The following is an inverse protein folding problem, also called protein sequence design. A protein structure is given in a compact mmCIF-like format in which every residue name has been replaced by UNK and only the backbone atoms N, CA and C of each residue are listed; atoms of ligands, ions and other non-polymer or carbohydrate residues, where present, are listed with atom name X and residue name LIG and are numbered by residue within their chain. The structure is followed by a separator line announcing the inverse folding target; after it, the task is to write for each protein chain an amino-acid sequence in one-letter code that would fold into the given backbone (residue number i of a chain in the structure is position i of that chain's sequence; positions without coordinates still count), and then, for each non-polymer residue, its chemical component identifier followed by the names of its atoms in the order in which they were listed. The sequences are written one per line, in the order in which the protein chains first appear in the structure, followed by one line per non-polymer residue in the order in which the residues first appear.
data_IF_946326088377
#
_entry.id   IF_946326088377
#
_cell.length_a   1.000
_cell.length_b   1.000
_cell.length_c   1.000
_cell.angle_alpha   90.00
_cell.angle_beta   90.00
_cell.angle_gamma   90.00
#
_symmetry.space_group_name_H-M   'P 1'
#
loop_
_entity.id
_entity.type
_entity.pdbx_description
1 polymer ?
#
# COMPACT_ATOMS: atom_id res chain seq x y z
N UNK A 1 10.72 -12.62 16.03
CA UNK A 1 10.65 -11.43 15.68
C UNK A 1 10.69 -10.96 17.19
N UNK A 2 11.38 -9.93 16.97
CA UNK A 2 11.52 -8.67 18.17
C UNK A 2 10.85 -7.52 17.89
N UNK A 3 10.65 -6.94 19.33
CA UNK A 3 9.88 -5.58 19.48
C UNK A 3 10.34 -4.61 19.16
N UNK A 4 10.11 -3.01 19.07
CA UNK A 4 10.73 -2.07 19.15
C UNK A 4 11.65 -1.79 20.17
N UNK A 5 11.40 -1.64 20.94
CA UNK A 5 12.45 -1.75 22.84
C UNK A 5 13.25 -2.81 22.86
N UNK A 6 12.91 -4.14 22.17
CA UNK A 6 14.06 -4.82 22.38
C UNK A 6 15.13 -4.83 21.21
N UNK A 7 14.87 -4.43 20.16
CA UNK A 7 15.82 -3.56 19.34
C UNK A 7 16.88 -2.74 19.34
N UNK A 8 15.84 -1.81 20.34
CA UNK A 8 16.62 -0.51 20.65
C UNK A 8 17.86 -1.07 21.80
N UNK A 9 18.20 -2.12 22.22
CA UNK A 9 18.69 -3.02 23.72
C UNK A 9 17.84 -2.69 24.99
N UNK A 10 16.74 -2.27 25.20
CA UNK A 10 16.34 -1.92 26.01
C UNK A 10 16.42 -0.71 26.60
N UNK A 11 17.12 0.22 26.15
CA UNK A 11 17.12 1.94 26.29
C UNK A 11 16.21 2.84 25.63
N UNK A 12 15.53 3.31 26.88
CA UNK A 12 14.34 4.42 26.81
C UNK A 12 14.96 5.39 26.02
N UNK A 13 15.47 5.95 25.44
CA UNK A 13 16.33 6.97 25.48
C UNK A 13 16.02 6.88 23.91
N UNK A 14 16.56 5.76 22.96
CA UNK A 14 16.83 5.12 22.03
C UNK A 14 15.29 4.32 21.30
N UNK A 15 14.60 3.82 22.27
CA UNK A 15 13.02 3.46 22.12
C UNK A 15 12.19 4.47 21.87
N UNK A 16 12.82 5.23 22.56
CA UNK A 16 11.49 6.89 22.51
C UNK A 16 11.95 7.42 21.20
N UNK A 17 13.52 7.82 21.27
CA UNK A 17 13.70 8.11 19.53
C UNK A 17 12.84 7.59 18.09
N UNK A 18 13.35 6.22 18.38
CA UNK A 18 12.68 5.35 17.34
C UNK A 18 11.36 5.06 17.02
N UNK A 19 10.19 5.32 18.47
CA UNK A 19 9.03 6.17 18.14
C UNK A 19 8.79 7.39 17.49
N UNK A 20 9.23 8.57 18.09
CA UNK A 20 9.50 9.60 17.79
C UNK A 20 9.79 9.65 16.39
N UNK A 21 10.57 8.81 15.42
CA UNK A 21 11.18 8.57 14.34
C UNK A 21 9.81 8.32 13.41
N UNK A 22 9.31 7.45 13.84
CA UNK A 22 8.30 6.27 12.82
C UNK A 22 6.69 7.23 13.25
N UNK A 23 6.71 8.06 14.10
CA UNK A 23 5.45 9.16 14.03
C UNK A 23 5.82 10.09 13.86
N UNK A 24 6.57 10.53 13.02
CA UNK A 24 7.77 11.92 12.40
C UNK A 24 7.21 12.37 11.30
N UNK A 25 5.72 13.60 11.01
CA UNK A 25 4.46 13.91 10.23
C UNK A 25 5.65 14.10 8.92
N UNK A 26 6.82 14.77 9.31
CA UNK A 26 7.88 15.29 8.14
C UNK A 26 8.33 13.87 7.37
N UNK A 27 8.27 12.88 8.01
CA UNK A 27 8.69 11.60 7.06
C UNK A 27 8.02 11.54 6.25
N UNK A 28 8.09 11.04 5.08
CA UNK A 28 7.26 10.03 4.14
C UNK A 28 7.83 8.42 4.03
N UNK A 29 6.79 7.55 3.92
CA UNK A 29 7.15 6.52 3.06
C UNK A 29 7.84 6.17 2.19
N UNK A 30 7.64 6.64 1.49
CA UNK A 30 8.53 7.35 -0.06
C UNK A 30 9.94 7.58 0.75
N UNK A 31 10.08 8.23 1.58
CA UNK A 31 11.98 8.96 1.92
C UNK A 31 12.02 7.59 2.69
N UNK A 32 11.40 6.61 3.37
CA UNK A 32 11.72 5.39 4.12
C UNK A 32 12.55 4.49 3.33
N UNK A 33 11.59 4.28 2.32
CA UNK A 33 11.74 3.33 0.92
C UNK A 33 13.14 3.78 0.17
N UNK A 34 13.52 5.12 -0.28
CA UNK A 34 14.35 5.66 -0.64
C UNK A 34 15.55 4.72 -0.24
N UNK A 35 15.82 4.75 1.16
CA UNK A 35 17.25 4.84 2.17
C UNK A 35 17.53 3.06 1.75
N UNK A 36 16.39 2.46 1.44
CA UNK A 36 16.63 0.60 0.57
C UNK A 36 17.04 1.01 -1.00
N UNK A 37 16.01 1.54 -1.60
CA UNK A 37 16.32 1.73 -2.79
C UNK A 37 17.56 2.49 -3.87
N UNK A 38 17.75 3.37 -3.18
CA UNK A 38 19.07 4.11 -3.66
C UNK A 38 20.03 2.62 -3.59
N UNK A 39 20.85 2.36 -2.29
CA UNK A 39 21.74 0.82 -2.66
C UNK A 39 20.91 0.05 -3.44
N UNK A 40 20.05 -0.39 -3.14
CA UNK A 40 19.23 -1.69 -4.60
C UNK A 40 19.70 -1.35 -5.73
N UNK A 41 19.49 -0.22 -6.06
CA UNK A 41 19.94 0.56 -7.75
C UNK A 41 21.62 0.51 -7.77
N UNK A 42 22.37 0.67 -7.06
CA UNK A 42 23.60 0.27 -6.63
C UNK A 42 23.94 -1.06 -7.42
N UNK A 43 23.52 -1.89 -6.57
CA UNK A 43 23.62 -3.62 -7.02
C UNK A 43 23.37 -4.31 -7.98
N UNK A 44 22.20 -3.29 -8.29
CA UNK A 44 21.33 -3.63 -9.96
C UNK A 44 22.12 -3.07 -10.82
N UNK A 45 23.11 -1.98 -10.65
CA UNK A 45 24.39 -1.53 -12.14
C UNK A 45 25.43 -2.91 -12.16
N UNK A 46 25.51 -3.33 -11.22
CA UNK A 46 26.77 -4.79 -11.53
C UNK A 46 25.85 -5.76 -11.50
N UNK A 47 25.15 -6.16 -11.92
CA UNK A 47 24.50 -7.17 -12.45
C UNK A 47 24.10 -6.93 -14.54
N UNK A 48 24.55 -8.18 -15.25
CA UNK A 48 23.95 -7.82 -16.67
C UNK A 48 22.46 -7.93 -16.80
N UNK A 49 21.37 -8.54 -15.74
CA UNK A 49 20.16 -8.83 -16.05
C UNK A 49 19.93 -9.23 -14.61
N UNK A 50 18.56 -8.57 -14.35
CA UNK A 50 17.68 -9.14 -12.99
C UNK A 50 16.57 -9.50 -13.63
N UNK A 51 15.79 -9.62 -12.10
CA UNK A 51 14.34 -9.88 -12.48
C UNK A 51 13.63 -9.09 -11.44
N UNK A 52 13.10 -8.46 -12.07
CA UNK A 52 11.50 -7.69 -11.09
C UNK A 52 10.38 -8.32 -10.84
N UNK A 53 9.68 -8.88 -9.55
CA UNK A 53 9.27 -9.93 -9.18
C UNK A 53 8.32 -8.45 -8.23
N UNK A 54 7.03 -8.50 -8.35
CA UNK A 54 6.10 -7.82 -8.08
C UNK A 54 4.48 -8.37 -8.02
N UNK A 55 3.73 -8.38 -6.60
CA UNK A 55 3.29 -9.05 -6.06
C UNK A 55 2.10 -8.80 -5.23
N UNK A 56 1.23 -8.76 -4.89
CA UNK A 56 0.03 -8.07 -3.93
C UNK A 56 0.21 -9.28 -3.13
N UNK A 57 0.60 -8.76 -1.14
CA UNK A 57 0.21 -9.18 -0.38
C UNK A 57 -0.40 -7.81 0.71
N UNK A 58 -1.29 -8.67 1.64
CA UNK A 58 -2.23 -8.15 2.76
C UNK A 58 -1.55 -7.87 4.07
N UNK A 59 -1.42 -6.47 4.20
CA UNK A 59 -1.04 -6.58 6.10
C UNK A 59 -2.61 -6.39 7.21
N UNK A 60 -2.85 -7.60 7.30
CA UNK A 60 -3.89 -7.76 8.33
C UNK A 60 -3.99 -7.43 9.74
N UNK A 61 -4.45 -6.37 9.80
CA UNK A 61 -4.79 -5.74 11.26
C UNK A 61 -5.85 -5.72 11.80
N UNK A 62 -6.57 -7.02 11.45
CA UNK A 62 -8.28 -6.83 11.85
C UNK A 62 -8.17 -7.02 13.52
N UNK A 63 -7.10 -7.58 14.35
CA UNK A 63 -7.14 -7.36 15.66
C UNK A 63 -6.39 -6.31 16.52
N UNK A 64 -6.60 -5.09 15.82
CA UNK A 64 -6.19 -3.57 15.89
C UNK A 64 -7.32 -2.93 15.94
N UNK A 65 -8.54 -3.00 16.24
CA UNK A 65 -9.75 -2.22 15.81
C UNK A 65 -9.55 -0.58 16.05
N UNK A 66 -9.33 -0.05 16.53
CA UNK A 66 -8.61 0.93 16.90
C UNK A 66 -7.53 2.38 16.03
N UNK A 67 -7.06 1.41 15.30
CA UNK A 67 -6.17 1.63 14.21
C UNK A 67 -7.06 2.27 13.21
N UNK A 68 -6.53 3.61 12.90
CA UNK A 68 -6.71 4.33 11.76
C UNK A 68 -6.40 4.50 10.43
N UNK A 69 -7.19 4.92 9.57
CA UNK A 69 -6.18 4.52 7.79
C UNK A 69 -6.29 3.12 7.22
N UNK A 70 -7.08 1.94 7.92
CA UNK A 70 -7.32 0.68 7.60
C UNK A 70 -8.57 0.76 6.33
N UNK A 71 -8.61 -0.14 5.74
CA UNK A 71 -9.63 -0.52 4.54
C UNK A 71 -10.18 -2.04 4.81
N UNK A 72 -11.58 -1.88 3.74
CA UNK A 72 -11.52 -3.72 4.24
C UNK A 72 -10.54 -4.34 3.23
N UNK A 73 -9.88 -6.31 3.96
CA UNK A 73 -9.30 -7.14 2.90
C UNK A 73 -10.78 -7.71 2.02
N UNK A 74 -10.01 -9.18 1.68
CA UNK A 74 -11.14 -10.30 1.14
C UNK A 74 -12.30 -10.31 1.70
N UNK A 75 -12.14 -10.30 3.04
CA UNK A 75 -13.86 -10.37 3.78
C UNK A 75 -14.36 -9.46 4.43
N UNK A 76 -15.00 -9.03 5.06
CA UNK A 76 -15.77 -7.98 5.39
C UNK A 76 -15.05 -7.62 6.85
N UNK A 77 -15.14 -8.99 7.62
CA UNK A 77 -14.74 -8.76 8.65
C UNK A 77 -12.99 -8.40 9.07
N UNK A 78 -12.80 -8.69 8.22
CA UNK A 78 -10.60 -8.48 7.88
C UNK A 78 -10.74 -6.99 7.86
N UNK A 79 -10.04 -6.20 8.07
CA UNK A 79 -9.19 -4.56 7.91
C UNK A 79 -8.11 -5.26 8.21
N UNK A 80 -7.09 -3.89 7.01
CA UNK A 80 -5.82 -3.84 6.55
C UNK A 80 -5.62 -3.30 5.60
N UNK A 81 -3.73 -3.16 4.98
CA UNK A 81 -3.90 -2.86 3.90
C UNK A 81 -3.61 -3.08 2.51
N UNK A 82 -3.21 -3.55 1.43
CA UNK A 82 -2.65 -3.88 0.79
C UNK A 82 -1.55 -3.45 0.84
N UNK A 83 -0.60 -4.14 0.47
CA UNK A 83 1.23 -3.91 -0.09
C UNK A 83 1.52 -4.35 -1.65
N UNK A 84 2.21 -3.95 -2.29
CA UNK A 84 3.04 -3.99 -4.12
C UNK A 84 4.46 -3.79 -4.27
N UNK A 85 5.26 -4.38 -3.45
CA UNK A 85 6.59 -4.31 -3.52
C UNK A 85 6.52 -4.64 -5.04
N UNK A 86 8.14 -4.12 -5.16
CA UNK A 86 8.94 -4.65 -6.45
C UNK A 86 9.90 -5.43 -5.79
N UNK A 87 10.45 -6.36 -5.83
CA UNK A 87 11.26 -7.32 -5.12
C UNK A 87 12.08 -7.42 -6.35
N UNK A 88 13.89 -7.26 -6.28
CA UNK A 88 14.43 -7.41 -7.29
C UNK A 88 15.51 -8.90 -6.90
N UNK A 89 15.98 -9.34 -7.90
CA UNK A 89 16.76 -10.76 -7.88
C UNK A 89 17.75 -10.90 -9.03
N UNK A 90 18.77 -11.37 -8.48
CA UNK A 90 19.61 -11.70 -9.49
C UNK A 90 19.59 -13.17 -10.40
N UNK A 91 19.94 -13.29 -11.35
CA UNK A 91 19.81 -14.48 -12.41
C UNK A 91 20.32 -15.42 -11.66
N UNK A 92 21.32 -15.33 -10.60
CA UNK A 92 21.73 -16.77 -9.66
C UNK A 92 20.63 -16.87 -8.33
N UNK A 93 19.32 -16.17 -8.58
CA UNK A 93 18.51 -15.97 -6.89
C UNK A 93 19.06 -15.35 -6.10
N UNK A 94 19.60 -14.00 -6.21
CA UNK A 94 20.23 -13.47 -4.98
C UNK A 94 19.41 -12.39 -4.91
N UNK A 95 18.59 -12.26 -4.03
CA UNK A 95 18.19 -10.71 -3.33
C UNK A 95 18.57 -9.81 -3.27
N UNK A 96 18.47 -8.42 -4.71
CA UNK A 96 19.45 -7.15 -4.23
C UNK A 96 18.33 -6.11 -3.49
N UNK A 97 17.27 -6.28 -3.61
CA UNK A 97 16.27 -5.76 -2.25
C UNK A 97 15.21 -5.01 -2.94
N UNK A 98 14.22 -4.13 -2.46
CA UNK A 98 13.40 -3.35 -3.00
C UNK A 98 13.42 -2.30 -3.44
N UNK A 99 12.79 -2.00 -5.25
CA UNK A 99 13.17 -0.87 -5.42
C UNK A 99 11.69 0.44 -5.40
N UNK A 100 10.34 -0.34 -5.37
CA UNK A 100 9.48 0.12 -5.18
C UNK A 100 8.32 -0.22 -5.01
N UNK A 101 7.82 0.08 -3.64
CA UNK A 101 6.53 -0.17 -2.78
C UNK A 101 5.20 0.37 -2.64
N UNK A 102 4.02 0.09 -3.32
CA UNK A 102 2.91 0.33 -3.19
C UNK A 102 2.05 0.13 -1.82
N UNK A 103 1.16 1.14 -1.28
CA UNK A 103 0.81 1.09 -0.18
C UNK A 103 -0.51 1.94 -0.28
N UNK A 104 -1.94 0.65 -0.39
CA UNK A 104 -3.47 1.27 0.07
C UNK A 104 -4.46 0.49 0.66
N UNK A 105 -5.21 1.00 1.48
CA UNK A 105 -6.43 0.50 1.69
C UNK A 105 -7.88 0.94 0.91
N UNK A 106 -8.14 -0.43 0.65
CA UNK A 106 -9.87 -0.74 -0.06
C UNK A 106 -10.44 0.35 1.05
N UNK A 107 -11.51 1.01 0.25
CA UNK A 107 -12.90 1.29 0.88
C UNK A 107 -13.42 0.42 1.09
N UNK A 108 -14.52 0.70 2.15
CA UNK A 108 -15.70 -0.11 2.42
C UNK A 108 -16.81 0.05 1.45
N UNK A 109 -17.61 -1.13 1.12
CA UNK A 109 -18.26 -1.13 -0.17
C UNK A 109 -19.56 -0.25 1.15
N UNK A 110 -19.86 0.82 -0.04
CA UNK A 110 -20.66 1.67 0.53
C UNK A 110 -22.42 0.23 0.66
N UNK A 111 -22.93 0.23 1.58
CA UNK A 111 -23.93 -0.26 1.44
C UNK A 111 -25.12 0.09 0.67
N UNK A 112 -25.44 0.26 -0.15
CA UNK A 112 -26.92 0.78 -0.98
C UNK A 112 -27.57 1.36 0.02
N UNK A 113 -28.11 2.27 0.13
CA UNK A 113 -29.05 3.24 1.27
C UNK A 113 -30.30 2.00 0.71
N UNK A 114 -31.23 1.08 1.28
CA UNK A 114 -32.28 0.90 1.58
C UNK A 114 -33.37 2.14 1.06
N UNK A 115 -34.05 2.05 -0.08
CA UNK A 115 -35.04 2.94 -0.28
C UNK A 115 -36.10 3.26 1.02
N UNK A 116 -36.80 4.49 1.93
CA UNK A 116 -37.65 4.43 2.63
C UNK A 116 -38.76 3.82 2.23
N UNK A 117 -39.54 2.38 2.74
CA UNK A 117 -40.46 2.24 2.11
C UNK A 117 -41.17 0.98 2.58
N UNK A 118 -40.03 0.09 2.07
CA UNK A 118 -40.29 -1.18 1.73
C UNK A 118 -39.51 -2.56 2.74
N UNK A 119 -40.57 -2.53 3.82
CA UNK A 119 -39.74 -3.85 4.09
C UNK A 119 -39.91 -5.31 3.61
N UNK A 120 -38.30 -5.43 3.50
CA UNK A 120 -38.02 -6.64 2.53
C UNK A 120 -36.05 -6.85 2.90
N UNK A 121 -36.01 -8.11 3.30
CA UNK A 121 -34.92 -8.59 3.41
C UNK A 121 -33.74 -8.13 2.09
N UNK A 122 -32.58 -8.20 2.77
CA UNK A 122 -30.74 -8.48 2.30
C UNK A 122 -30.53 -8.84 0.95
N UNK A 123 -30.81 -8.16 -0.14
CA UNK A 123 -30.47 -8.89 -1.95
C UNK A 123 -28.95 -8.67 -1.87
N UNK A 124 -28.33 -9.93 -2.31
CA UNK A 124 -26.72 -9.64 -2.58
C UNK A 124 -26.93 -9.44 -3.89
N UNK A 125 -26.48 -7.78 -4.22
CA UNK A 125 -26.45 -7.79 -5.73
C UNK A 125 -24.98 -7.48 -6.30
N UNK A 126 -24.78 -8.44 -7.23
CA UNK A 126 -23.66 -8.05 -7.89
C UNK A 126 -24.15 -7.38 -9.21
N UNK A 127 -23.53 -5.88 -9.56
CA UNK A 127 -23.41 -5.28 -10.72
C UNK A 127 -22.25 -4.31 -10.91
N UNK A 128 -21.79 -4.55 -11.97
CA UNK A 128 -21.20 -3.39 -12.60
C UNK A 128 -21.20 -2.58 -12.89
N UNK A 129 -21.22 -1.48 -12.65
CA UNK A 129 -21.40 -0.17 -12.90
C UNK A 129 -20.96 0.95 -13.80
N UNK A 130 -21.99 1.51 -14.24
CA UNK A 130 -21.34 1.93 -15.65
C UNK A 130 -20.47 3.59 -14.85
N UNK A 131 -19.10 3.42 -15.78
CA UNK A 131 -18.55 4.74 -15.19
C UNK A 131 -19.18 6.29 -14.84
N UNK A 132 -20.52 6.50 -15.43
CA UNK A 132 -20.85 7.96 -15.05
C UNK A 132 -21.74 7.66 -13.90
N UNK A 133 -21.72 6.68 -13.78
CA UNK A 133 -23.28 6.74 -12.12
C UNK A 133 -22.72 6.03 -10.93
N UNK A 134 -21.14 6.38 -10.67
CA UNK A 134 -20.69 6.12 -9.41
C UNK A 134 -20.67 7.08 -8.76
N UNK A 135 -21.29 6.86 -7.22
CA UNK A 135 -21.42 7.91 -6.15
C UNK A 135 -20.33 8.55 -5.74
N UNK A 136 -19.92 9.51 -5.76
CA UNK A 136 -18.34 10.83 -5.23
C UNK A 136 -18.34 10.41 -4.23
N UNK A 137 -17.70 9.57 -3.74
CA UNK A 137 -16.14 9.65 -2.55
C UNK A 137 -17.33 9.11 -1.34
N UNK A 138 -16.53 8.13 -1.26
CA UNK A 138 -17.11 7.58 0.32
C UNK A 138 -16.53 8.60 1.61
N UNK A 139 -17.24 9.66 2.12
CA UNK A 139 -16.85 10.63 2.91
C UNK A 139 -16.14 10.14 4.21
N UNK A 140 -15.72 8.61 4.97
CA UNK A 140 -15.03 8.27 5.76
C UNK A 140 -13.59 7.67 5.36
N UNK A 141 -12.98 7.31 4.41
CA UNK A 141 -11.77 7.43 3.90
C UNK A 141 -10.87 8.25 4.26
N UNK A 142 -9.84 8.53 5.39
CA UNK A 142 -9.09 9.26 5.45
C UNK A 142 -7.48 9.47 3.86
N UNK A 143 -7.71 8.34 3.71
CA UNK A 143 -6.57 7.97 2.74
C UNK A 143 -7.75 8.57 1.17
N UNK A 144 -6.73 9.75 0.76
CA UNK A 144 -7.04 9.78 -0.79
C UNK A 144 -6.85 8.57 -1.12
N UNK A 145 -7.94 7.76 -2.28
CA UNK A 145 -7.66 6.79 -2.73
C UNK A 145 -7.03 7.06 -3.53
N UNK A 146 -5.43 6.53 -4.08
CA UNK A 146 -4.79 6.60 -4.95
C UNK A 146 -5.23 5.86 -5.82
N UNK A 147 -5.25 6.55 -7.17
CA UNK A 147 -5.29 5.27 -8.70
C UNK A 147 -4.94 3.70 -8.59
N UNK A 148 -5.65 2.81 -8.01
CA UNK A 148 -4.90 1.52 -8.60
C UNK A 148 -4.05 0.91 -9.62
N UNK A 149 -3.15 1.06 -9.39
CA UNK A 149 -2.18 0.03 -11.08
C UNK A 149 -2.86 -0.63 -10.90
N UNK A 150 -3.11 -1.36 -12.31
CA UNK A 150 -3.66 -2.36 -12.87
C UNK A 150 -2.67 -3.59 -12.46
N UNK A 151 -2.44 -4.51 -12.35
CA UNK A 151 -1.25 -5.57 -12.40
C UNK A 151 -0.80 -6.01 -13.62
N UNK A 152 -0.98 -5.51 -14.59
CA UNK A 152 -0.46 -5.99 -16.38
C UNK A 152 0.76 -5.12 -16.74
N UNK A 153 0.60 -3.85 -16.37
CA UNK A 153 1.39 -2.62 -16.90
C UNK A 153 3.09 -2.81 -15.99
N UNK A 154 3.57 -3.68 -17.08
CA UNK A 154 4.92 -4.06 -16.94
C UNK A 154 5.31 -2.49 -17.47
N UNK A 155 6.40 -1.21 -16.53
CA UNK A 155 6.63 0.02 -17.11
C UNK A 155 8.06 -0.88 -18.11
N UNK A 156 8.18 -0.57 -19.06
CA UNK A 156 9.23 -0.32 -19.94
C UNK A 156 9.86 1.09 -20.00
N UNK A 157 10.91 1.12 -20.20
CA UNK A 157 11.75 2.60 -20.26
C UNK A 157 10.83 3.72 -21.15
N UNK A 158 10.03 3.11 -21.75
CA UNK A 158 10.11 4.13 -23.66
C UNK A 158 8.28 4.31 -23.18
N UNK A 159 7.91 4.72 -22.58
CA UNK A 159 6.40 5.23 -22.62
C UNK A 159 6.34 6.47 -22.41
N UNK A 160 6.01 7.92 -23.28
CA UNK A 160 5.96 8.89 -22.98
C UNK A 160 4.52 9.61 -22.80
N UNK A 161 3.67 8.80 -22.30
CA UNK A 161 2.10 9.62 -22.07
C UNK A 161 1.86 9.49 -20.55
N UNK A 162 3.11 9.61 -19.81
CA UNK A 162 3.33 9.77 -18.35
C UNK A 162 3.25 11.08 -17.49
N UNK A 163 2.70 11.62 -17.95
CA UNK A 163 2.19 13.33 -17.18
C UNK A 163 1.04 13.03 -16.68
N UNK A 164 1.07 13.20 -15.29
CA UNK A 164 0.48 13.51 -14.28
C UNK A 164 1.12 12.50 -13.12
N UNK A 165 2.03 13.45 -12.53
CA UNK A 165 2.30 14.46 -11.10
C UNK A 165 2.11 14.05 -9.69
N UNK A 166 3.11 14.15 -8.97
CA UNK A 166 3.86 15.16 -8.36
C UNK A 166 4.64 14.30 -7.14
N UNK A 167 6.43 14.36 -7.86
CA UNK A 167 6.78 14.66 -6.68
C UNK A 167 8.56 15.09 -7.47
N UNK A 168 8.27 16.18 -7.42
CA UNK A 168 9.29 17.17 -7.88
C UNK A 168 10.86 17.19 -7.10
N UNK A 169 11.77 16.98 -7.71
CA UNK A 169 12.76 17.23 -7.22
C UNK A 169 13.10 18.27 -6.26
#
# INVERSE_FOLDING_TARGET
MASVPNVCGGGWAETKAAYRLLDNARLDFREVLRAHSVPTLERIRQQSRVLCLQDTTELDYSGRPSMAGLGRLNYEQRQGLYLHPTLVISEAGVALGVTDCWHWARCYRSLRQAKPGEGGSYVEGKTSLKPSERPDRCKSCPAKAGHQPEPSVAWSRSDPDCEAYTGGL
#
